data_IF_559600631391
#
_entry.id   IF_559600631391
#
_cell.length_a   1.000
_cell.length_b   1.000
_cell.length_c   1.000
_cell.angle_alpha   90.00
_cell.angle_beta   90.00
_cell.angle_gamma   90.00
#
_symmetry.space_group_name_H-M   'P 1'
#
loop_
_entity.id
_entity.type
_entity.pdbx_description
1 polymer ?
#
# COMPACT_ATOMS: atom_id res chain seq x y z
N UNK A 1 7.22 -37.57 -21.03
CA UNK A 1 6.64 -36.58 -19.92
C UNK A 1 7.27 -35.57 -19.98
N UNK A 2 7.63 -34.42 -20.39
CA UNK A 2 7.94 -33.03 -20.56
C UNK A 2 7.43 -32.37 -19.26
N UNK A 3 8.20 -31.52 -18.31
CA UNK A 3 7.79 -31.19 -17.46
C UNK A 3 7.38 -29.59 -18.04
N UNK A 4 6.34 -29.21 -17.32
CA UNK A 4 5.10 -27.67 -18.12
C UNK A 4 6.92 -26.81 -17.94
N UNK A 5 6.64 -25.55 -19.10
CA UNK A 5 7.68 -24.65 -19.52
C UNK A 5 7.36 -23.87 -18.38
N UNK A 6 8.78 -23.56 -17.58
CA UNK A 6 8.76 -23.05 -16.28
C UNK A 6 8.17 -21.44 -16.37
N UNK A 7 6.94 -21.53 -15.78
CA UNK A 7 5.92 -20.12 -15.55
C UNK A 7 6.64 -18.91 -15.08
N UNK A 8 7.53 -19.01 -13.93
CA UNK A 8 8.38 -18.05 -13.77
C UNK A 8 9.26 -16.90 -15.37
N UNK A 9 9.65 -18.22 -16.38
CA UNK A 9 10.15 -17.69 -17.10
C UNK A 9 9.35 -16.32 -18.63
N UNK A 10 8.25 -17.19 -18.45
CA UNK A 10 6.81 -16.77 -19.16
C UNK A 10 6.12 -15.58 -18.53
N UNK A 11 6.15 -15.12 -17.04
CA UNK A 11 6.09 -14.12 -16.26
C UNK A 11 7.14 -13.21 -16.68
N UNK A 12 8.76 -13.64 -16.13
CA UNK A 12 9.32 -12.61 -16.74
C UNK A 12 9.30 -12.13 -17.57
N UNK A 13 9.09 -12.80 -19.04
CA UNK A 13 9.04 -12.31 -20.31
C UNK A 13 8.03 -11.54 -20.58
N UNK A 14 6.41 -11.94 -20.38
CA UNK A 14 5.05 -10.87 -20.10
C UNK A 14 5.92 -9.54 -19.48
N UNK A 15 6.28 -9.42 -18.09
CA UNK A 15 6.25 -7.67 -17.33
C UNK A 15 7.90 -7.35 -18.46
N UNK A 16 8.91 -7.95 -19.08
CA UNK A 16 10.21 -7.76 -19.48
C UNK A 16 8.98 -7.03 -21.16
N UNK A 17 8.17 -7.53 -21.55
CA UNK A 17 7.59 -7.05 -22.45
C UNK A 17 6.78 -5.65 -22.57
N UNK A 18 6.06 -5.71 -21.15
CA UNK A 18 5.13 -4.87 -21.09
C UNK A 18 6.13 -3.48 -20.74
N UNK A 19 6.80 -3.65 -19.53
CA UNK A 19 8.28 -2.72 -19.74
C UNK A 19 8.77 -2.24 -21.00
N UNK A 20 9.75 -3.02 -22.12
CA UNK A 20 9.92 -2.89 -23.03
C UNK A 20 8.90 -2.41 -24.07
N UNK A 21 7.52 -2.64 -24.35
CA UNK A 21 6.56 -2.00 -24.89
C UNK A 21 6.27 -0.37 -24.43
N UNK A 22 6.22 -0.29 -22.65
CA UNK A 22 6.17 0.80 -22.50
C UNK A 22 7.42 2.14 -22.73
N UNK A 23 8.84 1.61 -22.95
CA UNK A 23 9.56 2.35 -23.12
C UNK A 23 10.01 2.46 -24.83
N UNK A 24 9.47 1.39 -25.17
CA UNK A 24 9.82 1.40 -26.59
C UNK A 24 8.78 2.45 -27.33
N UNK A 25 7.81 3.27 -26.37
CA UNK A 25 6.94 4.43 -27.39
C UNK A 25 8.07 5.78 -26.90
N UNK A 26 9.30 5.71 -26.63
CA UNK A 26 9.91 6.67 -26.15
C UNK A 26 11.04 6.46 -27.27
N UNK A 27 11.50 6.97 -28.46
CA UNK A 27 12.37 6.91 -28.93
C UNK A 27 13.89 7.39 -28.70
N UNK A 28 14.73 6.29 -29.01
CA UNK A 28 16.21 6.16 -29.24
C UNK A 28 16.96 7.03 -27.69
N UNK A 29 17.93 6.05 -27.29
CA UNK A 29 19.04 5.57 -26.15
C UNK A 29 20.41 4.36 -26.53
N UNK A 30 21.35 5.03 -27.11
CA UNK A 30 22.50 4.88 -27.18
C UNK A 30 23.52 4.58 -26.06
N UNK A 31 23.54 3.43 -25.89
CA UNK A 31 25.03 2.89 -24.79
C UNK A 31 25.48 3.61 -23.89
N UNK A 32 25.94 5.18 -24.36
CA UNK A 32 26.81 6.01 -24.18
C UNK A 32 26.56 7.05 -22.97
N UNK A 33 25.55 7.35 -23.04
CA UNK A 33 24.74 8.54 -22.14
C UNK A 33 24.96 8.28 -20.74
N UNK A 34 25.07 7.66 -19.48
CA UNK A 34 24.84 7.77 -18.40
C UNK A 34 25.54 8.50 -17.96
N UNK A 35 26.62 9.11 -17.84
CA UNK A 35 27.49 10.52 -17.75
C UNK A 35 26.96 11.52 -17.52
N UNK A 36 25.49 11.71 -18.45
CA UNK A 36 24.93 13.28 -18.61
C UNK A 36 23.37 13.03 -17.71
N UNK A 37 23.15 11.77 -17.42
CA UNK A 37 21.31 11.77 -16.88
C UNK A 37 21.27 12.36 -16.01
N UNK A 38 20.23 12.86 -16.12
CA UNK A 38 19.83 13.59 -14.51
C UNK A 38 19.07 12.97 -13.91
N UNK A 39 19.06 11.67 -13.96
CA UNK A 39 18.09 9.95 -13.28
C UNK A 39 17.01 9.53 -13.72
N UNK A 40 16.18 8.59 -13.38
CA UNK A 40 15.48 7.56 -14.08
C UNK A 40 15.80 6.70 -15.04
N UNK A 41 16.72 5.80 -14.22
CA UNK A 41 17.42 4.99 -14.51
C UNK A 41 16.56 3.42 -14.46
N UNK A 42 15.47 3.27 -13.77
CA UNK A 42 14.97 2.26 -14.04
C UNK A 42 13.91 2.41 -15.26
N UNK A 43 13.29 3.50 -15.52
CA UNK A 43 12.49 3.76 -16.85
C UNK A 43 13.30 3.98 -18.10
N UNK A 44 14.18 4.11 -18.02
CA UNK A 44 14.96 4.45 -19.10
C UNK A 44 16.33 3.62 -19.49
N UNK A 45 16.93 2.58 -18.53
CA UNK A 45 18.08 1.57 -18.51
C UNK A 45 17.17 0.13 -18.01
N UNK A 46 16.28 -0.28 -18.18
CA UNK A 46 16.23 -1.50 -18.02
C UNK A 46 17.32 -2.70 -18.26
N UNK A 47 18.19 -3.05 -19.04
CA UNK A 47 19.87 -3.70 -18.83
C UNK A 47 19.95 -3.24 -17.59
N UNK A 48 20.59 -2.10 -17.26
CA UNK A 48 21.52 -1.61 -16.43
C UNK A 48 20.86 -1.84 -14.68
N UNK A 49 19.41 -2.10 -14.73
CA UNK A 49 18.54 -2.46 -13.72
C UNK A 49 18.97 -3.67 -13.58
N UNK A 50 18.75 -3.96 -14.63
CA UNK A 50 18.46 -6.31 -14.09
C UNK A 50 19.80 -6.44 -13.70
N UNK A 51 20.95 -5.72 -14.28
CA UNK A 51 22.38 -5.55 -13.55
C UNK A 51 22.42 -5.58 -12.28
N UNK A 52 21.58 -4.08 -11.85
CA UNK A 52 21.90 -3.76 -10.38
C UNK A 52 21.06 -4.35 -9.58
N UNK A 53 20.04 -5.12 -10.11
CA UNK A 53 19.31 -6.25 -9.37
C UNK A 53 19.90 -7.32 -8.89
N UNK A 54 20.62 -7.88 -9.81
CA UNK A 54 21.09 -9.32 -10.05
C UNK A 54 22.75 -8.98 -9.01
N UNK A 55 23.20 -7.73 -9.00
CA UNK A 55 24.22 -7.26 -8.25
C UNK A 55 23.67 -7.30 -6.45
N UNK A 56 22.57 -7.30 -6.62
CA UNK A 56 22.13 -7.26 -4.89
C UNK A 56 21.54 -5.95 -4.59
N UNK A 57 21.18 -4.73 -5.32
CA UNK A 57 20.77 -3.91 -4.90
C UNK A 57 19.12 -3.80 -4.71
N UNK A 58 19.46 -3.33 -3.42
CA UNK A 58 17.69 -3.26 -2.52
C UNK A 58 16.56 -2.27 -3.22
N UNK A 59 17.52 -1.21 -3.94
CA UNK A 59 17.04 -0.10 -4.45
C UNK A 59 17.24 -0.03 -6.14
N UNK A 60 15.44 -0.29 -7.06
CA UNK A 60 15.33 0.14 -8.26
C UNK A 60 14.56 1.53 -7.50
N UNK A 61 14.57 2.65 -8.06
CA UNK A 61 14.16 3.93 -7.98
C UNK A 61 13.60 3.99 -9.10
N UNK A 62 11.87 4.04 -8.50
CA UNK A 62 11.20 3.82 -9.78
C UNK A 62 11.02 5.47 -9.76
N UNK A 63 11.37 6.46 -10.92
CA UNK A 63 11.30 7.61 -11.68
C UNK A 63 10.09 7.49 -12.50
N UNK A 64 8.74 7.08 -11.87
CA UNK A 64 7.90 7.95 -12.40
C UNK A 64 7.73 9.63 -11.86
N UNK A 65 8.15 10.32 -12.66
CA UNK A 65 8.51 11.71 -11.86
C UNK A 65 9.36 11.80 -10.75
N UNK A 66 10.40 11.54 -9.96
CA UNK A 66 10.86 11.65 -8.98
C UNK A 66 10.46 13.01 -7.72
N UNK A 67 9.36 12.11 -7.18
CA UNK A 67 8.37 12.98 -6.71
C UNK A 67 9.12 13.67 -5.68
N UNK A 68 9.11 14.69 -5.92
CA UNK A 68 9.36 15.94 -5.01
C UNK A 68 8.81 15.71 -3.38
N UNK A 69 9.23 15.15 -2.46
CA UNK A 69 9.25 14.78 -1.04
C UNK A 69 8.55 15.56 -0.26
N UNK A 70 7.30 15.56 -0.48
CA UNK A 70 6.34 17.17 -0.22
C UNK A 70 7.38 16.98 0.95
N UNK A 71 6.96 18.55 1.64
CA UNK A 71 7.50 19.10 2.98
C UNK A 71 6.45 18.77 4.13
N UNK A 72 5.56 18.78 3.78
CA UNK A 72 4.30 18.62 4.45
C UNK A 72 4.34 16.85 4.61
N UNK A 73 4.19 16.33 5.58
CA UNK A 73 4.76 14.72 5.24
C UNK A 73 3.07 14.19 6.05
N UNK A 74 2.31 15.01 6.55
CA UNK A 74 1.09 15.08 7.63
C UNK A 74 0.09 14.68 6.58
N UNK A 75 0.30 14.97 5.52
CA UNK A 75 -0.83 14.83 4.41
C UNK A 75 -0.92 13.38 4.19
N UNK A 76 0.46 12.74 3.76
CA UNK A 76 0.81 10.99 3.52
C UNK A 76 -0.25 10.42 4.70
N UNK A 77 -0.08 10.55 5.84
CA UNK A 77 0.14 10.08 7.01
C UNK A 77 -1.20 9.75 7.34
N UNK A 78 -1.74 8.00 7.43
CA UNK A 78 -2.57 7.63 8.37
C UNK A 78 -2.08 7.50 9.20
N UNK A 79 -2.61 8.59 10.52
CA UNK A 79 -2.23 8.24 12.12
C UNK A 79 -3.02 7.51 12.44
N UNK A 80 -2.99 5.93 12.93
CA UNK A 80 -2.89 4.56 13.28
C UNK A 80 -3.03 4.32 14.92
N UNK A 81 -4.11 3.40 14.93
CA UNK A 81 -3.98 2.75 16.31
C UNK A 81 -5.39 1.48 16.20
N UNK A 82 -4.22 0.37 16.31
CA UNK A 82 -5.10 -0.79 15.95
C UNK A 82 -4.49 -1.95 17.14
N UNK A 83 -4.43 -1.48 18.14
CA UNK A 83 -4.14 -2.72 18.84
C UNK A 83 -5.58 -2.66 19.88
N UNK A 84 -5.47 -4.12 19.99
CA UNK A 84 -6.87 -4.39 20.72
C UNK A 84 -7.47 -4.26 22.24
N UNK A 85 -6.16 -3.65 23.05
CA UNK A 85 -6.53 -3.23 24.24
C UNK A 85 -6.76 -1.51 24.50
N UNK A 86 -6.62 -0.91 23.19
CA UNK A 86 -6.78 0.51 22.82
C UNK A 86 -8.26 0.69 23.54
N UNK A 87 -7.80 1.60 24.86
CA UNK A 87 -9.60 3.01 24.94
C UNK A 87 -9.81 3.83 24.41
N UNK A 88 -10.73 4.53 24.65
CA UNK A 88 -11.55 5.08 24.25
C UNK A 88 -10.78 6.75 24.12
N UNK A 89 -10.22 6.83 25.00
CA UNK A 89 -9.13 7.64 25.34
C UNK A 89 -7.96 8.06 24.47
N UNK A 90 -7.33 6.62 24.07
CA UNK A 90 -6.33 6.36 23.10
C UNK A 90 -6.94 6.95 21.94
N UNK A 91 -8.43 6.58 21.62
CA UNK A 91 -9.01 7.26 19.71
C UNK A 91 -9.08 8.44 20.17
N UNK A 92 -9.83 9.25 21.61
CA UNK A 92 -9.98 10.66 21.64
C UNK A 92 -8.43 11.55 21.32
N UNK A 93 -7.64 10.91 21.66
CA UNK A 93 -5.99 11.42 21.93
C UNK A 93 -6.06 11.47 20.27
N UNK A 94 -5.70 10.25 19.56
CA UNK A 94 -5.61 10.22 18.43
C UNK A 94 -6.33 11.10 17.56
N UNK A 95 -7.59 11.28 17.58
CA UNK A 95 -8.37 12.57 17.14
C UNK A 95 -7.71 13.45 16.90
N UNK A 96 -7.48 13.66 18.57
CA UNK A 96 -6.77 15.12 18.72
C UNK A 96 -5.27 15.14 18.00
N UNK A 97 -4.98 14.62 18.11
CA UNK A 97 -3.26 14.35 17.23
C UNK A 97 -3.48 14.70 15.56
N UNK A 98 -4.69 13.99 15.32
CA UNK A 98 -4.39 14.18 13.34
C UNK A 98 -4.94 15.32 13.14
N UNK A 99 -6.18 16.36 14.50
CA UNK A 99 -6.68 17.68 13.99
C UNK A 99 -5.29 18.33 14.09
N UNK A 100 -4.32 18.47 15.25
CA UNK A 100 -3.27 19.41 15.67
C UNK A 100 -2.05 19.25 14.25
N UNK A 101 -2.33 17.99 13.64
CA UNK A 101 -1.36 17.72 12.94
C UNK A 101 -1.66 17.68 11.20
N UNK A 102 -2.62 17.84 11.07
CA UNK A 102 -3.45 17.55 9.93
C UNK A 102 -2.88 16.93 9.07
N UNK A 103 -2.64 15.26 10.12
CA UNK A 103 -2.86 14.25 9.03
C UNK A 103 -3.99 13.59 8.03
N UNK A 104 -3.81 13.00 7.44
CA UNK A 104 -4.38 12.64 6.02
C UNK A 104 -5.49 11.69 6.32
N UNK A 105 -5.77 10.94 7.27
CA UNK A 105 -6.64 10.37 8.23
C UNK A 105 -6.39 9.51 9.24
N UNK A 106 -7.16 9.06 9.89
CA UNK A 106 -6.88 8.40 11.53
C UNK A 106 -7.52 6.90 11.17
N UNK A 107 -6.65 5.71 11.25
CA UNK A 107 -6.74 4.55 11.02
C UNK A 107 -6.87 3.75 12.37
N UNK A 108 -8.45 2.92 12.69
CA UNK A 108 -8.60 2.11 13.82
C UNK A 108 -9.26 0.82 13.57
N UNK A 109 -9.52 0.12 14.44
CA UNK A 109 -11.03 -0.84 14.71
C UNK A 109 -12.13 -0.55 14.41
N UNK A 110 -12.72 -1.42 13.89
CA UNK A 110 -13.99 -0.89 13.66
C UNK A 110 -15.14 -0.34 14.76
N UNK A 111 -15.31 -1.14 15.77
CA UNK A 111 -15.61 -1.12 16.73
C UNK A 111 -15.69 0.43 17.55
N UNK A 112 -14.27 1.59 17.02
CA UNK A 112 -14.32 2.91 17.45
C UNK A 112 -14.58 3.77 16.50
N UNK A 113 -15.47 3.34 15.40
CA UNK A 113 -15.24 4.44 14.02
C UNK A 113 -16.62 5.24 14.21
N UNK A 114 -17.95 5.23 14.83
CA UNK A 114 -18.25 6.03 15.44
C UNK A 114 -17.94 6.82 16.55
N UNK A 115 -17.92 7.09 17.36
CA UNK A 115 -16.84 7.43 18.18
C UNK A 115 -15.56 8.45 17.59
N UNK A 116 -14.84 8.19 16.59
CA UNK A 116 -13.68 8.67 15.70
C UNK A 116 -14.59 9.65 14.67
N UNK A 117 -15.59 9.09 14.33
CA UNK A 117 -16.32 10.23 13.27
C UNK A 117 -17.19 11.34 13.79
N UNK A 118 -17.67 11.34 15.37
CA UNK A 118 -18.38 12.07 15.85
C UNK A 118 -16.82 13.29 16.35
N UNK A 119 -15.59 12.67 17.03
CA UNK A 119 -14.41 13.80 17.30
C UNK A 119 -14.24 14.39 16.23
N UNK A 120 -14.34 13.84 14.88
CA UNK A 120 -13.61 14.45 13.28
C UNK A 120 -14.70 15.29 12.92
N UNK A 121 -15.60 15.22 12.97
CA UNK A 121 -17.00 15.95 12.61
C UNK A 121 -16.70 17.34 12.38
N UNK A 122 -16.32 17.73 11.11
CA UNK A 122 -16.52 19.15 10.73
C UNK A 122 -14.73 19.76 10.38
N UNK A 123 -13.83 18.59 10.80
CA UNK A 123 -12.25 18.90 10.42
C UNK A 123 -11.85 18.53 8.99
N UNK A 124 -12.73 17.78 8.27
CA UNK A 124 -12.34 17.22 7.05
C UNK A 124 -11.07 16.28 6.52
N UNK A 125 -10.73 15.19 8.21
CA UNK A 125 -10.26 14.67 8.28
C UNK A 125 -11.21 12.90 8.13
N UNK A 126 -10.91 12.08 7.20
CA UNK A 126 -11.75 10.87 7.20
C UNK A 126 -11.16 10.07 8.06
N UNK A 127 -12.04 8.98 8.54
CA UNK A 127 -11.68 7.78 9.25
C UNK A 127 -11.61 6.60 8.69
N UNK A 128 -10.53 6.43 8.45
CA UNK A 128 -10.08 4.77 7.91
C UNK A 128 -10.35 3.54 9.10
N UNK A 129 -11.24 2.64 8.25
CA UNK A 129 -11.42 1.26 9.28
C UNK A 129 -10.58 0.04 8.63
N UNK A 130 -10.34 -0.54 9.36
CA UNK A 130 -9.49 -2.16 9.05
C UNK A 130 -11.00 -2.83 8.97
N UNK A 131 -10.51 -3.84 8.08
CA UNK A 131 -12.13 -5.15 8.19
C UNK A 131 -11.63 -6.34 7.36
N UNK A 132 -11.94 -7.53 7.73
CA UNK A 132 -11.32 -9.17 8.10
C UNK A 132 -9.95 -9.21 8.63
N UNK A 133 -9.56 -7.87 9.53
CA UNK A 133 -8.39 -7.93 9.88
C UNK A 133 -8.16 -8.58 11.13
N UNK A 134 -7.32 -9.22 11.53
CA UNK A 134 -5.51 -8.80 10.36
C UNK A 134 -5.54 -9.95 9.11
N UNK A 135 -6.50 -10.87 9.39
CA UNK A 135 -5.98 -12.20 8.62
C UNK A 135 -6.19 -12.42 7.51
N UNK A 136 -7.48 -11.93 6.97
CA UNK A 136 -8.21 -11.59 6.21
C UNK A 136 -9.31 -13.08 5.41
N UNK A 137 -9.26 -13.80 6.40
CA UNK A 137 -9.39 -15.73 6.63
C UNK A 137 -10.75 -15.77 6.66
N UNK A 138 -11.79 -14.48 6.19
CA UNK A 138 -13.12 -14.71 6.75
C UNK A 138 -13.99 -14.94 4.82
N UNK A 139 -15.07 -14.74 4.99
CA UNK A 139 -15.83 -15.14 3.81
C UNK A 139 -16.16 -13.51 2.96
N UNK A 140 -16.40 -13.52 1.63
CA UNK A 140 -16.55 -12.39 1.07
C UNK A 140 -17.95 -11.44 1.59
N UNK A 141 -18.84 -12.23 1.83
CA UNK A 141 -19.94 -11.58 2.61
C UNK A 141 -19.93 -10.97 4.09
N UNK A 142 -18.85 -11.48 4.56
CA UNK A 142 -18.91 -11.04 6.10
C UNK A 142 -18.31 -9.67 5.87
N UNK A 143 -16.60 -9.44 4.60
CA UNK A 143 -16.21 -8.44 4.61
C UNK A 143 -16.43 -7.48 4.15
N UNK A 144 -17.65 -7.50 2.55
CA UNK A 144 -18.56 -6.64 2.32
C UNK A 144 -19.57 -6.09 3.48
N UNK A 145 -20.62 -7.16 4.37
CA UNK A 145 -21.30 -6.72 5.56
C UNK A 145 -20.50 -5.82 6.40
N UNK A 146 -19.21 -5.99 6.86
CA UNK A 146 -18.13 -5.25 7.68
C UNK A 146 -18.07 -4.14 7.14
N UNK A 147 -17.49 -3.70 6.11
CA UNK A 147 -17.56 -2.50 5.35
C UNK A 147 -18.38 -1.93 5.15
N UNK A 148 -19.75 -2.14 5.25
CA UNK A 148 -20.87 -1.45 5.23
C UNK A 148 -21.07 -0.84 6.69
N UNK A 149 -21.19 -1.87 7.60
CA UNK A 149 -21.86 -1.62 8.95
C UNK A 149 -20.57 -0.31 9.56
N UNK A 150 -18.99 -0.32 8.74
CA UNK A 150 -17.77 0.40 9.25
C UNK A 150 -18.45 1.98 8.87
N UNK A 151 -18.84 2.02 7.35
CA UNK A 151 -19.30 3.05 6.47
C UNK A 151 -20.71 3.89 6.78
N UNK A 152 -21.66 2.84 7.77
CA UNK A 152 -22.97 3.54 7.95
C UNK A 152 -22.05 4.47 9.22
N UNK A 153 -21.53 3.86 10.12
CA UNK A 153 -20.56 4.47 11.59
C UNK A 153 -20.15 5.62 11.13
N UNK A 154 -19.59 5.73 9.85
CA UNK A 154 -18.87 7.42 9.47
C UNK A 154 -17.49 6.60 9.01
N UNK A 155 -16.73 6.24 8.55
CA UNK A 155 -15.89 5.42 8.08
C UNK A 155 -16.26 6.20 6.83
N UNK A 156 -14.73 6.64 5.82
CA UNK A 156 -14.86 7.10 4.62
C UNK A 156 -13.53 6.02 3.70
N UNK A 157 -12.86 5.56 4.43
CA UNK A 157 -11.99 4.62 3.93
C UNK A 157 -11.57 3.62 4.72
N UNK A 158 -11.67 2.04 3.84
CA UNK A 158 -11.66 0.78 4.07
C UNK A 158 -10.37 0.24 3.84
N UNK A 159 -9.48 -0.97 4.67
CA UNK A 159 -8.85 -1.47 4.46
C UNK A 159 -8.76 -2.52 4.84
N UNK A 160 -9.05 -3.29 3.94
CA UNK A 160 -9.79 -4.52 4.10
C UNK A 160 -8.34 -5.44 4.02
N UNK A 161 -7.83 -6.95 4.47
CA UNK A 161 -7.10 -7.93 4.24
C UNK A 161 -7.45 -9.13 3.60
N UNK A 162 -7.06 -9.34 1.76
CA UNK A 162 -7.02 -10.38 0.97
C UNK A 162 -6.77 -11.69 1.63
N UNK A 163 -7.88 -12.92 1.24
CA UNK A 163 -7.89 -13.94 1.50
C UNK A 163 -6.67 -14.35 1.49
N UNK A 164 -5.39 -14.38 1.90
CA UNK A 164 -4.05 -14.84 1.49
C UNK A 164 -3.58 -16.64 1.06
N UNK A 165 -5.04 -17.38 1.95
CA UNK A 165 -4.64 -18.53 1.76
C UNK A 165 -5.24 -19.19 0.18
N UNK A 166 -6.62 -18.75 -0.02
CA UNK A 166 -6.56 -18.37 -1.70
C UNK A 166 -5.81 -17.86 -2.43
N UNK A 167 -5.26 -16.96 -2.55
CA UNK A 167 -3.96 -16.50 -3.23
C UNK A 167 -2.86 -17.68 -3.54
N UNK A 168 -2.52 -18.24 -2.49
CA UNK A 168 -1.56 -18.73 -2.49
C UNK A 168 -1.92 -20.37 -2.77
N UNK A 169 -3.53 -20.79 -3.04
CA UNK A 169 -3.77 -21.92 -3.49
C UNK A 169 -4.00 -21.07 -5.00
N UNK A 170 -3.58 -20.54 -5.21
CA UNK A 170 -3.80 -19.77 -6.68
C UNK A 170 -6.00 -19.93 -7.20
N UNK A 171 -6.57 -19.70 -6.11
CA UNK A 171 -8.11 -19.65 -6.69
C UNK A 171 -7.99 -17.73 -6.46
N UNK A 172 -7.13 -17.49 -8.07
CA UNK A 172 -7.26 -15.98 -8.00
C UNK A 172 -8.81 -15.08 -8.07
N UNK A 173 -9.64 -16.14 -8.96
CA UNK A 173 -11.19 -15.51 -8.85
C UNK A 173 -12.20 -15.15 -7.63
N UNK A 174 -11.55 -16.54 -6.65
CA UNK A 174 -11.99 -16.22 -5.35
C UNK A 174 -11.53 -14.78 -4.59
N UNK A 175 -10.36 -14.31 -4.77
CA UNK A 175 -9.29 -13.30 -4.58
C UNK A 175 -10.46 -11.94 -5.28
N UNK A 176 -10.21 -12.00 -6.44
CA UNK A 176 -10.65 -10.89 -7.50
C UNK A 176 -12.47 -10.70 -6.65
N UNK A 177 -13.08 -11.37 -6.26
CA UNK A 177 -14.42 -11.55 -6.05
C UNK A 177 -14.58 -10.63 -4.71
N UNK A 178 -13.77 -11.45 -3.63
CA UNK A 178 -13.58 -11.18 -2.54
C UNK A 178 -13.21 -9.31 -2.41
N UNK A 179 -12.55 -9.23 -3.03
CA UNK A 179 -11.91 -7.65 -3.31
C UNK A 179 -13.13 -7.16 -4.04
N UNK A 180 -13.84 -7.71 -4.81
CA UNK A 180 -14.72 -6.41 -5.65
C UNK A 180 -16.06 -6.33 -4.83
N UNK A 181 -16.46 -7.51 -4.27
CA UNK A 181 -17.73 -6.98 -2.97
C UNK A 181 -17.23 -6.33 -1.84
N UNK A 182 -16.14 -5.94 -1.61
CA UNK A 182 -15.58 -4.90 -0.69
C UNK A 182 -15.34 -3.41 -1.21
N UNK A 183 -15.41 -3.38 -2.46
CA UNK A 183 -14.62 -2.23 -3.33
C UNK A 183 -16.46 -2.04 -3.46
N UNK A 184 -17.12 -2.42 -4.13
CA UNK A 184 -18.44 -2.35 -4.10
C UNK A 184 -19.40 -1.51 -3.27
N UNK A 185 -18.90 -2.28 -1.46
CA UNK A 185 -19.75 -1.98 -1.01
C UNK A 185 -19.23 -0.64 -0.37
N UNK A 186 -18.21 -0.40 -0.48
CA UNK A 186 -17.01 0.83 -0.46
C UNK A 186 -18.04 2.01 -1.10
N UNK A 187 -17.91 2.03 -2.57
CA UNK A 187 -18.41 2.98 -3.60
C UNK A 187 -19.59 2.85 -3.41
N UNK A 188 -20.43 2.16 -2.87
CA UNK A 188 -22.17 2.44 -2.89
C UNK A 188 -22.31 3.92 -2.05
N UNK A 189 -21.42 4.10 -1.04
CA UNK A 189 -21.75 5.24 -0.24
C UNK A 189 -19.97 6.30 -0.22
N UNK A 190 -19.12 6.29 -1.57
CA UNK A 190 -18.40 7.53 -1.64
C UNK A 190 -17.36 6.84 -0.92
N UNK A 191 -17.03 5.60 -0.19
CA UNK A 191 -15.85 5.59 0.53
C UNK A 191 -14.78 4.45 -0.14
N UNK A 192 -13.41 5.13 0.01
CA UNK A 192 -12.49 4.30 -0.56
C UNK A 192 -12.06 2.78 0.25
N UNK A 193 -11.40 1.76 -1.04
CA UNK A 193 -11.06 0.65 -0.36
C UNK A 193 -9.37 0.41 -0.93
N UNK A 194 -8.77 -0.04 0.59
CA UNK A 194 -7.17 -0.24 0.27
C UNK A 194 -7.35 -1.69 0.86
N UNK A 195 -6.52 -2.58 -0.44
CA UNK A 195 -6.38 -4.21 -0.27
C UNK A 195 -4.81 -4.30 0.38
N UNK A 196 -5.28 -4.61 1.67
CA UNK A 196 -3.87 -5.24 1.67
C UNK A 196 -3.56 -6.54 1.68
N UNK A 197 -2.08 -6.54 1.09
CA UNK A 197 -1.97 -8.14 0.28
C UNK A 197 -1.11 -8.58 1.19
N UNK A 198 -0.62 -8.06 2.47
CA UNK A 198 0.50 -8.75 3.65
C UNK A 198 1.74 -9.54 2.54
N UNK A 199 1.95 -7.97 2.02
CA UNK A 199 3.68 -8.05 1.75
C UNK A 199 4.42 -10.03 1.77
N UNK A 200 5.19 -9.25 3.08
CA UNK A 200 5.86 -10.53 4.16
C UNK A 200 5.55 -11.92 3.99
N UNK A 201 4.60 -12.52 3.61
CA UNK A 201 3.44 -13.69 3.14
C UNK A 201 3.68 -13.95 1.84
N UNK A 202 3.81 -13.06 0.52
CA UNK A 202 3.90 -13.06 -0.94
C UNK A 202 5.05 -13.13 -1.17
N UNK A 203 5.46 -14.46 -2.38
CA UNK A 203 6.43 -14.15 -2.69
C UNK A 203 6.13 -13.20 -4.22
N UNK A 204 7.19 -12.48 -4.86
CA UNK A 204 7.15 -11.07 -5.66
C UNK A 204 6.09 -11.60 -7.01
N UNK A 205 6.23 -12.36 -7.67
CA UNK A 205 4.61 -12.83 -8.43
C UNK A 205 3.35 -12.75 -7.74
N UNK A 206 3.43 -13.21 -6.62
CA UNK A 206 1.95 -13.51 -5.77
C UNK A 206 1.84 -11.77 -5.54
N UNK A 207 2.72 -10.91 -5.20
CA UNK A 207 2.55 -9.07 -4.91
C UNK A 207 2.11 -8.80 -6.29
N UNK A 208 2.93 -9.02 -7.40
CA UNK A 208 2.18 -8.45 -8.81
C UNK A 208 0.82 -8.70 -9.45
N UNK A 209 0.49 -10.38 -9.28
CA UNK A 209 -0.69 -11.13 -8.94
C UNK A 209 -1.48 -9.97 -8.62
N UNK A 210 -1.49 -10.30 -7.19
CA UNK A 210 -2.80 -9.90 -6.31
C UNK A 210 -2.81 -8.35 -6.17
N UNK A 211 -1.81 -7.68 -6.66
CA UNK A 211 -2.02 -6.13 -7.08
C UNK A 211 -3.11 -6.35 -8.33
N UNK A 212 -2.84 -6.76 -9.36
CA UNK A 212 -3.52 -6.52 -10.95
C UNK A 212 -4.79 -7.18 -10.32
N UNK A 213 -5.11 -8.07 -9.43
CA UNK A 213 -6.69 -8.55 -9.24
C UNK A 213 -7.18 -7.09 -8.59
N UNK A 214 -6.22 -6.67 -7.64
CA UNK A 214 -6.99 -5.32 -6.62
C UNK A 214 -7.74 -4.10 -7.90
N UNK A 215 -6.69 -3.66 -8.72
CA UNK A 215 -6.87 -3.41 -9.85
C UNK A 215 -8.35 -3.68 -10.76
N UNK A 216 -8.34 -4.92 -11.26
CA UNK A 216 -9.40 -5.86 -11.54
C UNK A 216 -10.92 -5.12 -10.93
N UNK A 217 -10.98 -5.40 -10.27
CA UNK A 217 -11.64 -5.23 -8.91
C UNK A 217 -12.18 -4.02 -8.16
N UNK A 218 -11.31 -2.92 -9.13
CA UNK A 218 -11.93 -1.40 -8.77
C UNK A 218 -11.45 -1.20 -7.60
N UNK A 219 -10.35 -1.59 -7.11
CA UNK A 219 -9.97 -0.86 -5.42
C UNK A 219 -9.29 0.11 -5.60
N UNK A 220 -9.37 1.00 -4.96
CA UNK A 220 -8.41 2.81 -4.91
C UNK A 220 -7.18 2.78 -4.80
N UNK A 221 -6.51 1.86 -3.38
CA UNK A 221 -5.76 1.40 -2.97
C UNK A 221 -4.96 -0.06 -2.97
N UNK A 222 -3.71 -0.39 -3.27
CA UNK A 222 -3.09 -1.58 -2.76
C UNK A 222 -2.66 -0.97 -1.31
N UNK A 223 -2.20 -1.86 -0.55
CA UNK A 223 -1.90 -1.33 0.82
C UNK A 223 -1.21 -2.97 1.42
N UNK A 224 0.70 -2.42 2.08
CA UNK A 224 1.76 -3.85 1.96
C UNK A 224 1.32 -4.46 3.37
N UNK A 225 0.83 -4.38 4.51
CA UNK A 225 0.87 -4.92 5.86
C UNK A 225 0.01 -3.99 6.55
N UNK A 226 -0.64 -5.51 7.22
CA UNK A 226 -1.39 -5.18 8.36
C UNK A 226 -0.66 -4.64 9.58
N UNK A 227 0.83 -5.06 9.61
CA UNK A 227 1.57 -4.59 10.71
C UNK A 227 1.69 -5.65 11.80
N UNK A 228 0.81 -6.72 11.86
CA UNK A 228 0.50 -7.89 12.66
C UNK A 228 1.42 -9.12 12.37
N UNK A 229 1.94 -9.22 10.77
CA UNK A 229 3.20 -10.04 10.16
C UNK A 229 4.39 -9.93 10.94
N UNK A 230 5.02 -10.76 10.60
CA UNK A 230 6.32 -10.77 10.64
C UNK A 230 7.59 -9.46 9.90
N UNK A 231 6.70 -8.90 8.92
CA UNK A 231 7.10 -8.08 8.20
C UNK A 231 6.40 -7.00 8.54
N UNK A 232 7.05 -5.64 7.63
CA UNK A 232 6.22 -4.22 7.37
C UNK A 232 6.89 -4.21 5.80
N UNK A 233 6.43 -3.04 5.46
CA UNK A 233 6.23 -2.04 4.24
C UNK A 233 7.74 -2.36 4.17
N UNK A 234 8.46 -2.47 2.81
CA UNK A 234 10.15 -1.96 2.09
C UNK A 234 9.99 -1.51 1.18
N UNK A 235 11.41 -0.57 0.82
CA UNK A 235 11.60 0.12 -0.50
C UNK A 235 10.89 -0.08 -1.76
N UNK A 236 11.41 -2.23 -1.33
CA UNK A 236 11.24 -2.61 -3.20
C UNK A 236 10.09 -2.92 -3.32
N UNK A 237 8.99 -3.76 -1.90
CA UNK A 237 7.60 -4.26 -2.29
C UNK A 237 6.69 -2.53 -2.74
N UNK A 238 7.40 -1.57 -2.22
CA UNK A 238 6.56 -0.34 -2.33
C UNK A 238 6.45 -0.19 -3.81
N UNK A 239 7.64 -0.05 -4.29
CA UNK A 239 8.37 0.55 -5.73
C UNK A 239 7.64 -0.76 -6.82
N UNK A 240 7.75 -2.39 -6.19
CA UNK A 240 7.07 -3.55 -6.98
C UNK A 240 5.48 -3.59 -7.33
N UNK A 241 4.76 -2.68 -6.26
CA UNK A 241 3.37 -2.36 -6.00
C UNK A 241 3.08 -1.20 -6.95
N UNK A 242 3.98 0.02 -7.05
CA UNK A 242 3.33 0.91 -7.64
C UNK A 242 4.00 1.03 -9.12
N UNK A 243 4.38 -0.39 -9.66
CA UNK A 243 4.60 -0.75 -11.10
C UNK A 243 3.74 -1.61 -11.59
N UNK A 244 2.94 -2.19 -10.88
CA UNK A 244 2.38 -3.36 -11.26
C UNK A 244 0.58 -2.51 -10.93
N UNK A 245 0.63 -1.71 -10.19
CA UNK A 245 -0.73 -0.78 -10.24
C UNK A 245 -0.85 0.02 -11.29
N UNK A 246 0.23 0.57 -11.53
CA UNK A 246 0.44 2.10 -12.25
C UNK A 246 0.13 3.39 -11.78
N UNK A 247 0.53 4.23 -12.41
CA UNK A 247 0.48 5.63 -12.01
C UNK A 247 -0.91 6.16 -10.62
N UNK A 248 -2.51 5.82 -11.78
CA UNK A 248 -3.62 6.24 -11.48
C UNK A 248 -4.16 5.11 -9.76
N UNK A 249 -3.47 4.62 -9.13
CA UNK A 249 -3.63 3.89 -8.40
C UNK A 249 -3.21 3.84 -7.31
N UNK A 250 -3.62 4.12 -5.76
CA UNK A 250 -2.98 4.59 -4.82
C UNK A 250 -2.06 3.19 -4.02
N UNK A 251 -1.29 3.38 -3.46
CA UNK A 251 0.07 3.02 -2.78
C UNK A 251 0.07 3.34 -1.62
N UNK A 252 -0.35 2.26 -0.68
CA UNK A 252 0.08 2.78 0.82
C UNK A 252 0.82 2.10 1.62
N UNK A 253 1.96 2.56 1.94
CA UNK A 253 3.31 1.89 2.70
C UNK A 253 2.58 1.58 3.69
N UNK A 254 2.57 0.62 5.07
CA UNK A 254 2.60 0.34 6.50
C UNK A 254 3.55 -0.57 7.30
N UNK A 255 3.54 -0.49 8.16
CA UNK A 255 3.93 -1.64 8.92
C UNK A 255 5.71 -1.35 8.78
N UNK A 256 6.37 -0.94 10.04
CA UNK A 256 7.93 -1.06 10.33
C UNK A 256 8.26 0.74 10.52
N UNK A 257 7.46 1.68 9.74
CA UNK A 257 7.82 2.59 9.17
C UNK A 257 7.66 3.92 10.84
N UNK A 258 8.99 4.33 10.80
CA UNK A 258 8.61 5.40 12.54
C UNK A 258 9.49 6.52 12.30
N UNK A 259 10.27 6.83 10.84
CA UNK A 259 11.25 8.01 11.44
C UNK A 259 10.51 8.74 9.71
N UNK A 260 11.06 9.76 9.69
CA UNK A 260 11.04 10.82 8.83
C UNK A 260 11.41 10.58 7.52
N UNK A 261 13.03 9.76 7.62
CA UNK A 261 13.34 9.54 6.94
C UNK A 261 13.05 7.95 5.62
N UNK A 262 11.84 6.90 7.01
CA UNK A 262 11.33 5.81 6.24
C UNK A 262 10.07 6.37 5.54
N UNK A 263 9.82 7.57 5.90
CA UNK A 263 8.61 8.17 4.89
C UNK A 263 9.08 8.25 3.94
N UNK A 264 10.09 9.36 3.96
CA UNK A 264 10.68 9.87 2.62
C UNK A 264 11.10 8.88 1.52
N UNK A 265 11.59 7.66 2.38
CA UNK A 265 11.89 6.51 1.21
C UNK A 265 10.74 6.02 0.47
N UNK A 266 9.93 5.41 1.75
CA UNK A 266 8.29 5.01 0.68
C UNK A 266 7.67 6.02 0.00
N UNK A 267 7.71 7.54 -0.16
CA UNK A 267 6.79 7.87 -1.21
C UNK A 267 8.11 8.20 -2.29
N UNK A 268 8.96 8.13 -2.26
CA UNK A 268 10.33 7.98 -2.69
C UNK A 268 10.13 7.03 -4.04
N UNK A 269 9.97 5.87 -2.86
CA UNK A 269 9.43 4.38 -3.78
C UNK A 269 8.34 4.22 -4.73
N UNK A 270 7.23 5.17 -4.17
CA UNK A 270 6.03 5.33 -5.32
C UNK A 270 4.23 5.40 -4.29
N UNK A 271 5.01 5.06 -2.90
CA UNK A 271 3.69 5.20 -1.89
C UNK A 271 3.29 6.97 -2.29
N UNK A 272 1.71 6.76 -1.94
CA UNK A 272 1.12 7.92 -2.22
C UNK A 272 0.18 7.66 -0.70
N UNK A 273 0.27 7.30 0.18
CA UNK A 273 -0.19 6.95 1.69
C UNK A 273 0.76 6.06 2.37
N UNK A 274 0.63 6.46 3.54
CA UNK A 274 1.61 6.22 4.92
C UNK A 274 0.54 5.67 6.34
N UNK A 275 0.70 4.31 6.30
CA UNK A 275 0.58 3.76 7.99
C UNK A 275 1.30 3.68 9.31
N UNK A 276 1.16 5.10 9.68
CA UNK A 276 2.09 4.50 10.99
C UNK A 276 1.30 5.26 12.27
N UNK A 277 1.78 4.42 13.30
CA UNK A 277 1.40 4.57 14.35
C UNK A 277 2.35 6.12 15.32
N UNK A 278 3.45 6.00 14.55
CA UNK A 278 4.48 7.44 15.31
C UNK A 278 4.27 8.37 14.59
N UNK A 279 2.93 8.61 14.10
CA UNK A 279 2.95 9.77 12.79
C UNK A 279 3.50 11.30 13.55
N UNK A 280 3.40 11.78 14.89
CA UNK A 280 3.29 12.18 15.72
C UNK A 280 4.68 12.62 15.67
N UNK A 281 5.72 11.65 15.70
CA UNK A 281 7.57 11.41 16.09
C UNK A 281 7.75 12.01 14.83
N UNK A 282 6.86 11.19 13.87
CA UNK A 282 7.70 11.54 12.42
C UNK A 282 7.56 12.89 11.70
N UNK A 283 6.48 13.69 12.10
CA UNK A 283 6.46 15.11 11.89
C UNK A 283 7.08 16.06 12.48
N UNK A 284 7.02 15.54 13.86
CA UNK A 284 7.59 16.72 14.73
C UNK A 284 9.34 16.43 15.22
N UNK A 285 9.92 15.42 14.41
CA UNK A 285 11.68 15.03 14.20
C UNK A 285 11.82 14.54 15.05
N UNK A 286 11.25 14.11 16.55
CA UNK A 286 11.62 13.83 17.89
C UNK A 286 11.92 12.16 17.31
N UNK A 287 13.25 12.18 17.28
CA UNK A 287 13.75 10.89 16.57
C UNK A 287 13.62 9.51 17.34
N UNK A 288 13.28 8.71 16.99
CA UNK A 288 12.91 7.32 17.10
C UNK A 288 14.04 6.61 17.72
N UNK A 289 13.82 5.99 18.99
CA UNK A 289 14.79 5.04 19.45
C UNK A 289 14.35 3.79 19.56
N UNK A 290 14.82 2.13 18.17
CA UNK A 290 14.37 1.33 17.94
C UNK A 290 13.56 0.51 19.38
N UNK A 291 12.58 0.68 19.08
CA UNK A 291 11.32 -0.65 20.24
C UNK A 291 10.59 -1.34 19.31
N UNK A 292 11.20 -2.35 19.02
CA UNK A 292 9.84 -3.06 18.70
C UNK A 292 9.03 -3.53 19.20
N UNK A 293 7.79 -3.90 18.91
CA UNK A 293 6.43 -4.71 19.19
C UNK A 293 6.71 -5.54 19.68
#
# INVERSE_FOLDING_TARGET
MTAPPDDRAQLIDAITRQVMASLSATDGFASGQCATCSGGCAARCAPKVAEVVAGGATRVSYSGEAGNVPADLARYIDHTLLKPDATAADIDKLCAEAVQFHFASVCINPAWVARAAANLRGTGIPVASVIGFPFGATTAEIKAHEARVAVRAGAREIDMVINIGALKSGMHDVVRDDIGRVSDACHESGALNKVIIETALLTDREKVIVCQLAKQAKADFVKTSTGYASGGATVFDVALMREAVGPKMGVKASGGIRTRNDVEEMIAAGATRIGASAGVKIVTGEGGSSGRY
#
